data_IF_990571785568
#
_entry.id   IF_990571785568
#
_cell.length_a   1.000
_cell.length_b   1.000
_cell.length_c   1.000
_cell.angle_alpha   90.00
_cell.angle_beta   90.00
_cell.angle_gamma   90.00
#
_symmetry.space_group_name_H-M   'P 1'
#
loop_
_entity.id
_entity.type
_entity.pdbx_description
1 polymer ?
#
# COMPACT_ATOMS: atom_id res chain seq x y z
N UNK A 1 -22.86 -45.16 -29.18
CA UNK A 1 -22.31 -45.68 -27.33
C UNK A 1 -21.27 -44.80 -27.28
N UNK A 2 -21.84 -43.59 -27.21
CA UNK A 2 -21.85 -43.33 -25.84
C UNK A 2 -20.92 -43.02 -25.11
N UNK A 3 -19.63 -41.57 -24.90
CA UNK A 3 -19.94 -41.08 -23.75
C UNK A 3 -18.88 -39.71 -24.18
N UNK A 4 -19.65 -38.76 -24.45
CA UNK A 4 -19.78 -37.06 -24.38
C UNK A 4 -19.35 -36.73 -23.00
N UNK A 5 -18.25 -36.78 -22.26
CA UNK A 5 -17.75 -36.21 -21.26
C UNK A 5 -17.98 -34.60 -20.90
N UNK A 6 -19.37 -34.34 -20.42
CA UNK A 6 -19.57 -33.24 -20.03
C UNK A 6 -18.70 -32.77 -19.14
N UNK A 7 -17.90 -31.83 -18.94
CA UNK A 7 -17.50 -31.26 -17.40
C UNK A 7 -17.78 -29.59 -17.32
N UNK A 8 -18.71 -29.55 -17.14
CA UNK A 8 -19.46 -27.98 -16.93
C UNK A 8 -19.08 -28.11 -15.05
N UNK A 9 -18.20 -27.66 -15.00
CA UNK A 9 -18.13 -26.96 -13.33
C UNK A 9 -19.14 -26.24 -12.81
N UNK A 10 -19.44 -27.18 -12.18
CA UNK A 10 -20.19 -26.56 -11.01
C UNK A 10 -19.86 -25.45 -10.47
N UNK A 11 -20.12 -24.08 -10.76
CA UNK A 11 -19.95 -22.59 -9.81
C UNK A 11 -20.73 -23.04 -8.71
N UNK A 12 -20.35 -23.03 -7.59
CA UNK A 12 -20.89 -23.53 -6.25
C UNK A 12 -22.17 -22.71 -5.61
N UNK A 13 -23.03 -22.70 -5.33
CA UNK A 13 -24.24 -22.12 -5.04
C UNK A 13 -23.83 -20.89 -3.72
N UNK A 14 -22.75 -21.42 -3.04
CA UNK A 14 -21.97 -20.28 -2.22
C UNK A 14 -21.39 -18.78 -2.87
N UNK A 15 -21.07 -19.09 -4.38
CA UNK A 15 -20.19 -18.37 -5.23
C UNK A 15 -21.05 -17.39 -5.47
N UNK A 16 -22.29 -17.87 -5.58
CA UNK A 16 -23.15 -17.08 -6.25
C UNK A 16 -24.34 -16.15 -5.03
N UNK A 17 -23.94 -16.59 -3.59
CA UNK A 17 -24.28 -16.05 -2.56
C UNK A 17 -23.53 -14.81 -2.18
N UNK A 18 -22.38 -15.12 -2.26
CA UNK A 18 -21.21 -14.07 -2.13
C UNK A 18 -21.28 -12.83 -3.26
N UNK A 19 -21.84 -13.59 -4.57
CA UNK A 19 -21.93 -12.52 -5.48
C UNK A 19 -23.41 -11.43 -5.79
N UNK A 20 -24.19 -12.26 -5.11
CA UNK A 20 -25.14 -11.73 -4.69
C UNK A 20 -25.73 -10.92 -3.92
N UNK A 21 -24.49 -11.07 -2.73
CA UNK A 21 -24.50 -10.14 -1.67
C UNK A 21 -23.50 -8.51 -1.89
N UNK A 22 -22.46 -8.99 -2.87
CA UNK A 22 -21.65 -8.08 -3.20
C UNK A 22 -22.24 -7.29 -4.17
N UNK A 23 -22.96 -7.87 -5.27
CA UNK A 23 -23.64 -7.03 -6.12
C UNK A 23 -24.92 -5.81 -5.36
N UNK A 24 -25.32 -6.57 -4.35
CA UNK A 24 -26.38 -6.30 -3.36
C UNK A 24 -25.63 -4.40 -2.86
N UNK A 25 -24.71 -5.58 -2.09
CA UNK A 25 -23.28 -3.89 -1.52
C UNK A 25 -23.07 -2.75 -2.54
N UNK A 26 -22.74 -3.00 -3.63
CA UNK A 26 -22.54 -2.03 -4.63
C UNK A 26 -23.67 -1.50 -5.04
N UNK A 27 -24.51 -2.06 -5.48
CA UNK A 27 -25.68 -1.32 -5.55
C UNK A 27 -26.23 -0.63 -4.50
N UNK A 28 -26.75 -1.02 -3.08
CA UNK A 28 -27.14 -0.34 -2.40
C UNK A 28 -26.07 0.60 -1.85
N UNK A 29 -24.73 0.88 -1.99
CA UNK A 29 -23.42 1.85 -1.95
C UNK A 29 -23.73 2.93 -3.40
N UNK A 30 -24.17 2.59 -4.12
CA UNK A 30 -24.21 3.49 -5.43
C UNK A 30 -25.79 4.03 -5.14
N UNK A 31 -26.84 3.29 -4.30
CA UNK A 31 -27.72 4.00 -4.03
C UNK A 31 -27.88 5.15 -2.97
N UNK A 32 -27.17 4.38 -2.22
CA UNK A 32 -26.46 5.11 -0.65
C UNK A 32 -25.48 6.79 -1.29
N UNK A 33 -24.52 6.51 -2.14
CA UNK A 33 -24.32 7.30 -2.68
C UNK A 33 -25.15 8.21 -3.22
N UNK A 34 -25.98 7.72 -4.14
CA UNK A 34 -27.03 8.56 -4.96
C UNK A 34 -27.96 9.41 -4.12
N UNK A 35 -28.71 8.62 -2.91
CA UNK A 35 -29.32 9.26 -1.56
C UNK A 35 -28.56 9.94 -1.02
N UNK A 36 -27.46 10.35 -0.73
CA UNK A 36 -26.72 10.55 0.16
C UNK A 36 -26.57 12.57 -0.34
N UNK A 37 -26.25 12.54 -1.91
CA UNK A 37 -26.24 13.80 -2.59
C UNK A 37 -27.98 14.15 -2.90
N UNK A 38 -29.05 13.17 -1.93
CA UNK A 38 -29.97 14.16 -1.66
C UNK A 38 -30.94 14.02 -0.66
N UNK A 39 -30.53 14.53 0.37
CA UNK A 39 -31.80 15.08 1.52
C UNK A 39 -31.03 14.24 2.96
N UNK A 40 -31.08 13.45 3.47
CA UNK A 40 -30.97 13.17 5.26
C UNK A 40 -29.34 12.73 5.34
N UNK A 41 -28.19 12.69 3.99
CA UNK A 41 -27.30 12.65 4.93
C UNK A 41 -26.38 14.39 4.41
N UNK A 42 -27.09 14.65 4.20
CA UNK A 42 -27.01 16.43 3.84
C UNK A 42 -27.64 17.00 5.53
N UNK A 43 -28.29 16.63 6.30
CA UNK A 43 -28.70 17.04 7.36
C UNK A 43 -27.37 16.53 8.71
N UNK A 44 -26.90 14.82 8.14
CA UNK A 44 -26.10 14.53 9.57
C UNK A 44 -24.57 15.54 9.03
N UNK A 45 -24.07 15.73 7.54
CA UNK A 45 -22.87 16.11 7.31
C UNK A 45 -22.88 17.94 8.10
N UNK A 46 -24.27 18.07 7.93
CA UNK A 46 -24.74 19.53 8.86
C UNK A 46 -24.67 19.78 10.34
N UNK A 47 -24.98 18.54 11.02
CA UNK A 47 -24.97 18.23 12.26
C UNK A 47 -23.30 17.91 12.63
N UNK A 48 -22.55 17.15 11.75
CA UNK A 48 -21.40 17.07 11.99
C UNK A 48 -20.10 18.53 11.55
N UNK A 49 -20.55 18.85 11.12
CA UNK A 49 -20.22 20.44 10.70
C UNK A 49 -20.39 21.28 11.83
N UNK A 50 -21.34 21.19 12.20
CA UNK A 50 -21.71 22.03 13.52
C UNK A 50 -21.34 21.34 15.28
N UNK A 51 -20.95 20.07 14.68
CA UNK A 51 -20.46 19.28 16.31
C UNK A 51 -18.96 20.01 15.91
N UNK A 52 -18.28 20.15 14.97
CA UNK A 52 -17.09 20.54 14.59
C UNK A 52 -16.62 21.61 15.11
N UNK A 53 -17.80 22.53 14.86
CA UNK A 53 -17.89 24.00 14.73
C UNK A 53 -17.45 24.47 16.53
N UNK A 54 -18.74 23.39 17.22
CA UNK A 54 -19.26 23.72 18.52
C UNK A 54 -17.74 23.17 19.34
N UNK A 55 -17.13 22.13 19.19
CA UNK A 55 -16.13 21.38 19.71
C UNK A 55 -14.76 22.66 19.45
N UNK A 56 -15.03 22.61 18.42
CA UNK A 56 -13.51 24.33 17.79
C UNK A 56 -13.86 25.49 18.60
N UNK A 57 -15.32 25.47 19.34
CA UNK A 57 -15.46 27.00 19.89
C UNK A 57 -14.48 26.61 21.66
N UNK A 58 -14.48 25.55 22.35
CA UNK A 58 -13.51 24.84 22.64
C UNK A 58 -12.42 25.74 23.43
N UNK A 59 -11.56 25.41 22.18
CA UNK A 59 -10.25 26.12 22.06
C UNK A 59 -10.38 27.09 21.61
N UNK A 60 -10.80 27.61 20.48
CA UNK A 60 -10.74 29.37 20.64
C UNK A 60 -12.47 29.90 19.88
N UNK A 61 -12.73 30.97 20.59
CA UNK A 61 -14.13 31.70 19.61
C UNK A 61 -14.06 31.85 18.34
N UNK A 62 -12.93 32.19 17.94
CA UNK A 62 -12.28 32.51 16.03
C UNK A 62 -12.53 31.14 15.97
N UNK A 63 -12.37 30.25 16.25
CA UNK A 63 -12.16 29.14 15.12
C UNK A 63 -13.67 28.26 14.75
N UNK A 64 -14.56 28.86 15.67
CA UNK A 64 -16.00 28.23 15.24
C UNK A 64 -16.49 29.36 13.95
N UNK A 65 -15.74 30.44 14.11
CA UNK A 65 -16.39 31.27 12.87
C UNK A 65 -15.85 31.00 11.76
N UNK A 66 -14.49 30.35 11.71
CA UNK A 66 -13.32 29.75 10.72
C UNK A 66 -14.13 28.58 10.13
N UNK A 67 -14.45 27.68 10.90
CA UNK A 67 -15.14 26.47 10.81
C UNK A 67 -16.46 26.92 9.54
N UNK A 68 -17.53 27.84 10.02
CA UNK A 68 -18.70 28.24 9.52
C UNK A 68 -18.08 28.52 8.09
N UNK A 69 -17.09 29.62 7.66
CA UNK A 69 -16.78 30.32 7.24
C UNK A 69 -16.38 29.19 5.68
N UNK A 70 -15.59 28.44 6.27
CA UNK A 70 -15.41 27.13 5.39
C UNK A 70 -16.36 26.16 4.73
N UNK A 71 -17.62 26.27 5.85
CA UNK A 71 -18.50 24.85 5.36
C UNK A 71 -18.97 24.76 3.88
N UNK A 72 -18.97 25.99 3.14
CA UNK A 72 -19.21 25.41 1.43
C UNK A 72 -17.88 24.49 0.59
N UNK A 73 -16.81 24.82 1.28
CA UNK A 73 -15.43 24.56 1.06
C UNK A 73 -15.32 23.17 1.56
N UNK A 74 -15.73 22.75 2.73
CA UNK A 74 -15.87 21.58 3.25
C UNK A 74 -17.01 20.40 2.66
N UNK A 75 -18.11 21.32 2.62
CA UNK A 75 -19.16 20.30 1.65
C UNK A 75 -18.83 19.88 0.58
N UNK A 76 -17.97 20.80 -0.89
CA UNK A 76 -17.48 20.27 -1.71
C UNK A 76 -16.21 19.22 -1.93
N UNK A 77 -15.43 19.64 -1.18
CA UNK A 77 -14.40 18.38 -0.40
C UNK A 77 -15.17 17.14 -0.16
N UNK A 78 -15.67 17.16 0.77
CA UNK A 78 -16.26 15.44 0.45
C UNK A 78 -17.48 15.49 -0.28
N UNK A 79 -18.35 15.83 -1.00
CA UNK A 79 -18.57 15.43 -2.11
C UNK A 79 -17.45 14.99 -3.38
N UNK A 80 -16.86 15.56 -3.46
CA UNK A 80 -15.82 15.79 -4.31
C UNK A 80 -14.87 14.10 -3.80
N UNK A 81 -14.32 13.60 -2.85
CA UNK A 81 -13.94 12.81 -2.35
C UNK A 81 -14.80 11.89 -2.05
N UNK A 82 -16.55 11.85 -1.67
CA UNK A 82 -17.13 10.41 -1.56
C UNK A 82 -16.88 10.36 -3.48
N UNK A 83 -17.75 11.13 -4.82
CA UNK A 83 -17.17 10.88 -5.75
C UNK A 83 -16.39 9.84 -6.15
N UNK A 84 -15.06 10.52 -5.93
CA UNK A 84 -13.82 10.05 -5.74
C UNK A 84 -13.53 8.20 -5.73
N UNK A 85 -14.12 8.07 -4.80
CA UNK A 85 -14.16 7.29 -3.40
C UNK A 85 -15.39 5.97 -4.58
N UNK A 86 -16.32 6.34 -4.99
CA UNK A 86 -17.54 5.77 -5.50
C UNK A 86 -16.56 5.33 -6.96
N UNK A 87 -15.68 6.00 -7.19
CA UNK A 87 -14.89 5.70 -8.58
C UNK A 87 -14.11 4.68 -8.45
N UNK A 88 -13.15 4.90 -7.19
CA UNK A 88 -12.35 3.62 -6.46
C UNK A 88 -12.95 2.85 -6.44
N UNK A 89 -14.06 2.16 -5.83
CA UNK A 89 -15.20 1.29 -5.65
C UNK A 89 -15.91 0.08 -6.68
N UNK A 90 -15.83 0.65 -7.83
CA UNK A 90 -16.41 0.67 -8.93
C UNK A 90 -15.09 -0.04 -9.63
N UNK A 91 -13.57 0.68 -10.16
CA UNK A 91 -12.55 -0.07 -10.08
C UNK A 91 -11.95 -1.44 -8.96
N UNK A 92 -12.39 -1.12 -8.19
CA UNK A 92 -11.39 -2.15 -7.14
C UNK A 92 -13.15 -3.59 -7.54
N UNK A 93 -14.62 -2.97 -7.73
CA UNK A 93 -15.05 -4.41 -8.06
C UNK A 93 -14.75 -4.89 -9.06
N UNK A 94 -14.30 -4.19 -10.44
CA UNK A 94 -14.46 -4.84 -11.56
C UNK A 94 -13.03 -5.28 -11.29
N UNK A 95 -11.93 -4.74 -11.35
CA UNK A 95 -10.84 -5.62 -10.54
C UNK A 95 -10.52 -7.34 -9.65
N UNK A 96 -11.95 -7.07 -8.96
CA UNK A 96 -11.78 -8.26 -8.04
C UNK A 96 -12.71 -9.50 -8.56
N UNK A 97 -13.18 -9.01 -9.11
CA UNK A 97 -14.14 -9.95 -10.99
C UNK A 97 -13.32 -10.51 -11.44
N UNK A 98 -12.19 -9.36 -12.12
CA UNK A 98 -11.42 -10.39 -12.81
C UNK A 98 -10.63 -11.03 -12.14
N UNK A 99 -9.85 -10.75 -11.27
CA UNK A 99 -9.00 -11.31 -10.18
C UNK A 99 -9.74 -12.83 -9.67
N UNK A 100 -11.17 -13.00 -9.28
CA UNK A 100 -11.43 -14.36 -8.94
C UNK A 100 -11.61 -14.94 -10.29
N UNK A 101 -12.13 -14.77 -11.54
CA UNK A 101 -11.86 -15.23 -13.04
C UNK A 101 -10.71 -15.70 -13.23
N UNK A 102 -9.43 -15.29 -12.99
CA UNK A 102 -8.25 -15.47 -13.66
C UNK A 102 -7.64 -16.74 -12.44
N UNK A 103 -7.08 -17.56 -13.12
CA UNK A 103 -6.35 -18.74 -12.72
C UNK A 103 -5.18 -18.09 -11.99
N UNK A 104 -4.55 -18.54 -10.54
CA UNK A 104 -3.18 -18.11 -10.01
C UNK A 104 -2.34 -18.16 -10.54
N UNK A 105 -2.08 -18.68 -11.60
CA UNK A 105 -0.66 -18.20 -12.29
C UNK A 105 -0.89 -17.34 -13.23
N UNK A 106 -2.04 -16.41 -13.65
CA UNK A 106 -2.31 -15.64 -14.35
C UNK A 106 -1.86 -14.44 -13.58
N UNK A 107 -2.39 -14.56 -12.55
CA UNK A 107 -2.29 -13.46 -11.33
C UNK A 107 -0.83 -13.31 -10.99
N UNK A 108 -0.26 -14.77 -10.80
CA UNK A 108 0.78 -14.60 -11.01
C UNK A 108 2.14 -13.52 -11.87
N UNK A 109 2.05 -14.64 -12.87
CA UNK A 109 2.21 -13.45 -13.74
C UNK A 109 1.38 -11.96 -13.92
N UNK A 110 0.74 -11.54 -13.63
CA UNK A 110 0.46 -9.93 -14.06
C UNK A 110 1.25 -9.40 -12.75
N UNK A 111 1.20 -9.83 -11.93
CA UNK A 111 1.69 -9.09 -10.40
C UNK A 111 3.09 -9.26 -11.17
N UNK A 112 4.20 -10.46 -11.05
CA UNK A 112 5.20 -10.14 -11.77
C UNK A 112 5.84 -9.60 -12.84
N UNK A 113 4.96 -8.98 -14.02
CA UNK A 113 4.75 -8.08 -14.62
C UNK A 113 5.05 -6.55 -14.10
N UNK A 114 3.71 -6.37 -13.16
CA UNK A 114 3.59 -4.80 -12.80
C UNK A 114 4.53 -4.84 -11.79
N UNK A 115 5.19 -5.66 -11.20
CA UNK A 115 6.60 -5.85 -10.19
C UNK A 115 7.58 -5.06 -11.05
N UNK A 116 7.65 -6.04 -12.23
CA UNK A 116 8.94 -5.70 -13.31
C UNK A 116 8.56 -4.37 -13.75
N UNK A 117 7.81 -3.89 -14.41
CA UNK A 117 7.98 -2.52 -15.03
C UNK A 117 7.62 -1.33 -14.10
N UNK A 118 7.22 -1.57 -12.75
CA UNK A 118 6.52 -0.33 -12.11
C UNK A 118 7.18 -0.06 -10.41
N UNK A 119 8.04 -1.37 -10.11
CA UNK A 119 8.38 -1.74 -9.01
C UNK A 119 9.54 -0.46 -8.57
N UNK A 120 10.23 0.25 -9.57
CA UNK A 120 11.22 1.06 -9.06
C UNK A 120 10.65 2.62 -8.93
N UNK A 121 9.03 2.58 -8.79
CA UNK A 121 8.33 3.95 -8.45
C UNK A 121 7.77 3.63 -7.08
N UNK A 122 7.57 2.25 -6.55
CA UNK A 122 7.65 1.96 -5.09
C UNK A 122 8.27 1.50 -4.37
N UNK A 123 9.59 2.10 -4.24
CA UNK A 123 10.58 1.48 -3.74
C UNK A 123 10.98 1.30 -2.05
N UNK A 124 10.06 2.38 -1.69
CA UNK A 124 9.61 2.30 0.00
C UNK A 124 8.88 1.61 0.70
N UNK A 125 7.87 0.91 -0.32
CA UNK A 125 6.97 0.48 -0.25
C UNK A 125 7.25 -1.47 -0.48
N UNK A 126 7.98 -1.80 -1.34
CA UNK A 126 8.21 -3.10 -1.63
C UNK A 126 9.80 -3.32 -0.31
N UNK A 127 10.37 -2.41 0.20
CA UNK A 127 11.31 -2.48 1.03
C UNK A 127 10.32 -2.49 2.33
N UNK A 128 9.13 -1.50 2.29
CA UNK A 128 8.76 -2.01 3.86
C UNK A 128 8.13 -3.53 3.81
N UNK A 129 7.54 -3.92 2.67
CA UNK A 129 6.96 -5.24 2.60
C UNK A 129 8.42 -6.30 2.67
N UNK A 130 9.59 -6.37 1.94
CA UNK A 130 10.44 -7.54 2.14
C UNK A 130 10.52 -7.14 3.42
N UNK A 131 11.14 -6.08 4.67
CA UNK A 131 11.54 -6.12 5.74
C UNK A 131 9.89 -6.50 6.34
N UNK A 132 9.01 -6.23 6.53
CA UNK A 132 7.22 -7.32 7.17
C UNK A 132 7.59 -8.46 6.90
N UNK A 133 8.26 -9.00 5.92
CA UNK A 133 7.91 -10.23 5.69
C UNK A 133 9.09 -10.87 6.48
N UNK A 134 10.20 -10.56 6.09
CA UNK A 134 11.23 -11.09 7.20
C UNK A 134 11.10 -11.07 8.62
N UNK A 135 10.53 -9.53 9.23
CA UNK A 135 10.39 -9.51 10.69
C UNK A 135 9.21 -9.65 10.95
N UNK A 136 8.10 -9.78 10.73
CA UNK A 136 6.89 -9.71 11.17
C UNK A 136 5.95 -10.56 10.72
N UNK A 137 5.68 -11.70 9.55
CA UNK A 137 5.09 -12.05 8.74
C UNK A 137 4.14 -12.88 9.71
N UNK A 138 4.70 -13.86 10.15
CA UNK A 138 4.33 -15.31 10.64
C UNK A 138 3.33 -14.53 11.93
N UNK A 139 4.33 -13.84 12.62
CA UNK A 139 3.56 -13.67 14.03
C UNK A 139 2.24 -12.65 14.11
N UNK A 140 2.52 -11.92 12.64
CA UNK A 140 1.06 -11.19 12.22
C UNK A 140 -0.10 -11.76 12.43
N UNK A 141 0.21 -12.33 11.41
CA UNK A 141 -1.22 -13.35 11.12
C UNK A 141 -1.47 -14.07 12.04
N UNK A 142 -1.16 -14.45 13.10
CA UNK A 142 -1.39 -15.35 14.25
C UNK A 142 -2.16 -14.20 15.11
N UNK A 143 -1.41 -12.89 15.48
CA UNK A 143 -2.03 -11.65 16.42
C UNK A 143 -3.06 -11.02 15.34
N UNK A 144 -3.23 -11.03 14.38
CA UNK A 144 -4.54 -9.85 13.65
C UNK A 144 -5.50 -11.42 13.46
N UNK A 145 -5.58 -12.77 13.39
CA UNK A 145 -6.81 -13.89 13.90
C UNK A 145 -7.04 -13.57 15.00
N UNK A 146 -6.45 -13.27 16.48
CA UNK A 146 -6.67 -13.04 17.49
C UNK A 146 -7.77 -11.46 17.82
N UNK A 147 -7.30 -10.46 17.01
CA UNK A 147 -7.56 -9.29 17.12
C UNK A 147 -9.29 -9.46 16.44
N UNK A 148 -9.07 -9.80 14.99
CA UNK A 148 -10.18 -9.72 14.60
C UNK A 148 -11.37 -10.95 15.05
N UNK A 149 -10.95 -11.71 15.72
CA UNK A 149 -12.03 -13.07 16.47
C UNK A 149 -12.65 -12.14 17.87
N UNK A 150 -11.88 -11.09 18.45
CA UNK A 150 -12.28 -10.39 19.56
C UNK A 150 -13.06 -9.03 19.07
N UNK A 151 -12.39 -8.51 18.05
CA UNK A 151 -13.37 -7.73 17.27
C UNK A 151 -14.85 -7.74 16.98
N UNK A 152 -15.04 -8.61 15.95
CA UNK A 152 -16.43 -9.68 16.04
C UNK A 152 -16.98 -9.72 16.70
N UNK A 153 -16.27 -10.35 18.23
CA UNK A 153 -17.41 -10.75 19.21
C UNK A 153 -18.04 -9.32 19.53
N UNK A 154 -17.14 -8.48 19.94
CA UNK A 154 -16.90 -7.00 20.33
C UNK A 154 -18.26 -6.38 19.63
N UNK A 155 -18.34 -6.65 18.28
CA UNK A 155 -19.35 -5.87 17.05
C UNK A 155 -20.90 -6.43 16.83
N UNK A 156 -20.82 -7.77 17.38
CA UNK A 156 -21.95 -8.44 17.67
C UNK A 156 -22.61 -8.33 18.69
N UNK A 157 -21.60 -8.05 19.89
CA UNK A 157 -22.37 -7.45 21.05
C UNK A 157 -22.52 -6.09 20.76
N UNK A 158 -22.57 -5.46 20.00
CA UNK A 158 -22.48 -3.84 20.05
C UNK A 158 -23.90 -3.68 18.85
N UNK A 159 -23.94 -5.22 18.34
CA UNK A 159 -25.21 -4.79 17.68
C UNK A 159 -26.48 -5.37 18.19
N UNK A 160 -26.31 -6.37 19.28
CA UNK A 160 -27.44 -6.70 20.39
C UNK A 160 -28.02 -5.29 20.71
N UNK A 161 -26.77 -4.64 21.83
CA UNK A 161 -26.88 -3.26 22.71
C UNK A 161 -27.61 -2.49 21.97
N UNK A 162 -27.99 -2.49 20.22
CA UNK A 162 -28.06 -0.93 19.41
C UNK A 162 -29.76 -1.55 19.39
N UNK A 163 -30.14 -2.74 20.00
CA UNK A 163 -31.24 -2.97 19.76
C UNK A 163 -32.33 -2.92 20.86
N UNK A 164 -31.44 -2.38 22.02
CA UNK A 164 -32.01 -2.23 23.35
C UNK A 164 -32.90 -0.98 23.55
N UNK A 165 -34.09 -1.06 23.99
CA UNK A 165 -34.91 -0.07 24.38
C UNK A 165 -35.39 -0.27 25.63
N UNK A 166 -34.80 0.06 26.44
CA UNK A 166 -35.02 -0.50 28.22
C UNK A 166 -36.53 0.56 28.56
N UNK A 167 -36.78 1.69 28.01
CA UNK A 167 -37.66 2.31 28.37
C UNK A 167 -39.02 2.34 27.53
N UNK A 168 -38.85 1.44 26.53
CA UNK A 168 -39.86 1.71 25.68
C UNK A 168 -41.04 2.19 25.11
N UNK A 169 -39.80 3.39 24.77
CA UNK A 169 -40.66 4.93 24.14
C UNK A 169 -40.19 4.44 22.72
N UNK A 170 -39.74 3.30 21.90
CA UNK A 170 -39.60 3.15 20.90
C UNK A 170 -38.39 3.44 19.93
N UNK A 171 -37.70 3.99 20.71
CA UNK A 171 -36.03 4.68 20.12
C UNK A 171 -35.03 3.85 21.03
N UNK A 172 -33.93 2.90 20.00
CA UNK A 172 -33.01 2.96 21.10
C UNK A 172 -32.57 3.57 22.04
N UNK A 173 -31.85 2.86 23.47
CA UNK A 173 -31.53 3.89 24.51
C UNK A 173 -30.12 4.87 23.70
N UNK A 174 -29.54 3.99 22.71
CA UNK A 174 -28.04 4.21 22.21
C UNK A 174 -28.49 5.49 21.23
N UNK A 175 -29.33 5.70 20.55
CA UNK A 175 -29.63 7.34 20.17
C UNK A 175 -30.06 8.32 21.05
N UNK A 176 -30.49 8.02 21.93
CA UNK A 176 -31.38 9.41 23.13
C UNK A 176 -29.96 9.77 24.48
N UNK A 177 -28.72 9.03 24.21
CA UNK A 177 -27.97 9.40 25.13
C UNK A 177 -26.56 10.17 24.30
N UNK A 178 -26.36 11.04 25.41
CA UNK A 178 -25.15 12.15 24.99
C UNK A 178 -23.84 11.44 24.36
N UNK A 179 -22.99 11.69 23.67
CA UNK A 179 -21.55 11.20 22.70
C UNK A 179 -20.68 10.98 23.52
N UNK A 180 -20.38 11.56 25.06
CA UNK A 180 -19.18 11.12 26.02
C UNK A 180 -20.13 9.64 26.89
N UNK A 181 -20.97 9.73 27.02
CA UNK A 181 -21.79 8.90 27.39
C UNK A 181 -22.52 7.57 26.73
N UNK A 182 -22.17 7.76 26.07
CA UNK A 182 -22.14 6.37 24.18
C UNK A 182 -20.98 5.74 24.53
N UNK A 183 -19.59 6.73 24.39
CA UNK A 183 -18.41 6.18 24.12
C UNK A 183 -18.14 5.60 25.33
N UNK A 184 -19.05 6.07 26.42
CA UNK A 184 -18.31 5.06 27.88
C UNK A 184 -19.23 3.62 27.88
N UNK A 185 -20.39 3.93 27.62
CA UNK A 185 -21.25 2.76 27.53
C UNK A 185 -20.69 1.57 26.52
N UNK A 186 -20.37 2.01 25.11
CA UNK A 186 -19.50 1.37 24.03
C UNK A 186 -18.07 0.46 24.62
N UNK A 187 -17.14 1.53 25.76
CA UNK A 187 -15.81 0.90 25.92
C UNK A 187 -16.09 -0.03 27.44
N UNK A 188 -17.26 0.53 27.63
CA UNK A 188 -17.42 -0.50 29.19
C UNK A 188 -18.27 -1.94 28.78
N UNK A 189 -18.60 -2.06 27.27
CA UNK A 189 -19.46 -3.14 26.77
C UNK A 189 -18.14 -4.02 25.94
N UNK A 190 -17.37 -2.94 25.75
CA UNK A 190 -16.01 -4.14 24.79
C UNK A 190 -15.48 -4.84 25.98
N UNK A 191 -14.94 -3.77 26.87
CA UNK A 191 -14.34 -4.56 28.14
C UNK A 191 -15.30 -6.00 28.87
N UNK A 192 -16.53 -5.66 28.77
CA UNK A 192 -17.23 -6.86 29.34
C UNK A 192 -17.25 -8.13 28.60
N UNK A 193 -17.47 -8.02 27.13
CA UNK A 193 -17.46 -8.85 25.91
C UNK A 193 -15.79 -9.51 25.68
N UNK A 194 -14.77 -8.77 26.20
CA UNK A 194 -13.38 -9.10 25.42
C UNK A 194 -12.85 -10.48 26.95
N UNK A 195 -12.86 -11.64 26.74
CA UNK A 195 -12.74 -12.70 27.45
C UNK A 195 -11.24 -12.67 27.91
N UNK A 196 -10.04 -12.16 26.56
CA UNK A 196 -8.73 -12.50 27.63
C UNK A 196 -8.23 -11.26 26.81
N UNK A 197 -8.60 -10.30 27.54
CA UNK A 197 -7.75 -9.03 27.22
C UNK A 197 -5.98 -9.30 27.27
N UNK A 198 -5.51 -9.58 28.38
CA UNK A 198 -3.57 -9.77 28.17
C UNK A 198 -3.63 -10.50 26.86
N UNK A 199 -4.40 -11.46 26.23
CA UNK A 199 -3.95 -11.67 24.81
C UNK A 199 -4.41 -11.10 23.66
N UNK A 200 -5.16 -9.95 23.81
CA UNK A 200 -5.59 -9.12 23.13
C UNK A 200 -4.05 -8.09 23.19
N UNK A 201 -4.15 -7.56 24.22
CA UNK A 201 -3.01 -6.67 24.63
C UNK A 201 -2.20 -6.82 24.19
N UNK A 202 -1.21 -8.19 24.09
CA UNK A 202 0.09 -9.00 23.78
C UNK A 202 -0.50 -9.04 22.09
N UNK A 203 -0.99 -9.58 21.53
CA UNK A 203 -1.40 -9.36 20.06
C UNK A 203 -0.90 -7.80 19.46
N UNK A 204 -2.02 -7.05 19.95
CA UNK A 204 -1.86 -5.34 19.75
C UNK A 204 -0.38 -5.22 19.66
N UNK A 205 0.45 -5.36 21.26
CA UNK A 205 1.74 -4.81 21.54
C UNK A 205 3.09 -5.64 20.29
N UNK A 206 2.30 -7.03 20.02
CA UNK A 206 2.97 -7.38 19.03
C UNK A 206 2.77 -6.72 17.15
N UNK A 207 1.99 -6.61 16.97
CA UNK A 207 1.63 -5.80 15.75
C UNK A 207 2.24 -4.39 15.88
N UNK A 208 1.99 -3.29 16.89
CA UNK A 208 2.97 -2.81 17.07
C UNK A 208 4.68 -3.29 17.36
N UNK A 209 4.90 -3.60 17.79
CA UNK A 209 6.19 -4.18 17.38
C UNK A 209 6.90 -4.11 16.09
N UNK A 210 5.65 -5.05 15.72
CA UNK A 210 6.31 -5.60 13.92
C UNK A 210 6.17 -4.15 12.91
N UNK A 211 5.39 -3.59 13.10
CA UNK A 211 5.65 -2.08 12.43
C UNK A 211 6.30 -1.24 12.90
N UNK A 212 7.04 -0.93 14.01
CA UNK A 212 8.06 -0.38 14.22
C UNK A 212 9.32 -0.98 13.97
N UNK A 213 9.64 -2.20 13.97
CA UNK A 213 10.79 -2.96 13.36
C UNK A 213 11.23 -2.65 12.29
N UNK A 214 9.71 -2.94 11.05
CA UNK A 214 9.70 -2.43 9.66
C UNK A 214 10.51 -0.80 9.52
N UNK A 215 9.95 0.16 10.49
CA UNK A 215 10.11 1.40 10.11
C UNK A 215 11.92 1.76 10.91
N UNK A 216 11.87 0.69 11.35
CA UNK A 216 13.59 0.85 12.10
C UNK A 216 14.63 -0.05 11.50
N UNK A 217 13.87 -0.79 10.42
CA UNK A 217 14.51 -1.14 8.97
C UNK A 217 14.75 -0.29 7.86
N UNK A 218 13.71 0.46 7.73
CA UNK A 218 13.50 1.58 6.74
C UNK A 218 14.64 2.44 6.82
N UNK A 219 14.71 2.98 8.13
CA UNK A 219 15.51 3.92 8.28
C UNK A 219 16.81 3.77 8.76
N UNK A 220 17.13 2.36 8.80
CA UNK A 220 18.43 1.78 8.68
C UNK A 220 19.33 1.89 7.82
N UNK A 221 18.34 1.66 6.43
CA UNK A 221 18.53 1.09 4.95
C UNK A 221 19.02 2.58 4.77
N UNK A 222 18.27 4.07 4.42
CA UNK A 222 18.06 4.98 4.16
C UNK A 222 19.00 6.06 4.95
N UNK A 223 19.31 5.85 6.41
CA UNK A 223 20.49 6.51 7.08
C UNK A 223 21.96 6.51 6.23
N UNK A 224 21.90 4.84 6.33
CA UNK A 224 23.18 4.60 5.42
C UNK A 224 23.30 4.51 4.48
N UNK A 225 22.24 5.11 3.37
CA UNK A 225 22.31 5.99 1.81
C UNK A 225 23.29 7.09 2.19
N UNK A 226 22.50 7.82 2.46
CA UNK A 226 22.60 9.41 3.22
C UNK A 226 23.67 9.72 3.61
N UNK A 227 24.59 9.01 4.57
CA UNK A 227 25.21 8.45 5.41
C UNK A 227 26.84 8.44 4.48
N UNK A 228 26.57 7.51 3.56
CA UNK A 228 27.15 7.40 2.20
C UNK A 228 27.40 8.38 1.29
N UNK A 229 26.48 9.11 1.29
CA UNK A 229 26.21 10.60 0.11
C UNK A 229 26.60 11.94 0.70
N UNK A 230 26.48 12.04 2.17
CA UNK A 230 27.38 13.14 2.85
C UNK A 230 29.17 12.79 2.88
N UNK A 231 29.65 11.54 2.82
CA UNK A 231 30.69 11.17 3.01
C UNK A 231 32.04 11.68 1.97
N UNK A 232 30.70 11.17 0.76
CA UNK A 232 31.33 11.32 -0.53
C UNK A 232 31.24 12.90 -1.21
N UNK A 233 30.13 13.74 -0.43
CA UNK A 233 30.55 15.35 -0.30
C UNK A 233 31.65 15.61 0.25
N UNK A 234 31.88 15.54 1.55
CA UNK A 234 32.99 16.11 2.20
C UNK A 234 34.53 15.48 0.98
N UNK A 235 34.44 14.09 0.71
CA UNK A 235 35.73 14.20 0.12
C UNK A 235 35.36 15.22 -1.36
N UNK A 236 34.72 15.61 -1.95
CA UNK A 236 34.25 16.30 -2.96
C UNK A 236 34.68 18.14 -2.72
N UNK A 237 33.79 18.22 -1.81
CA UNK A 237 33.99 19.28 -0.99
C UNK A 237 35.06 20.74 -1.25
N UNK A 238 36.41 20.11 -1.31
CA UNK A 238 37.35 20.69 -1.10
C UNK A 238 37.67 21.46 -2.68
N UNK A 239 37.54 20.36 -3.39
CA UNK A 239 37.46 20.67 -5.14
C UNK A 239 36.67 21.67 -5.43
N UNK A 240 35.37 21.65 -5.10
CA UNK A 240 34.04 22.13 -5.57
C UNK A 240 34.58 23.53 -4.82
N UNK A 241 34.78 23.96 -4.01
CA UNK A 241 34.52 25.31 -3.53
C UNK A 241 36.07 26.20 -4.16
N UNK A 242 36.86 25.23 -4.21
CA UNK A 242 37.96 26.02 -5.29
C UNK A 242 37.47 26.72 -6.31
N UNK A 243 36.24 25.95 -7.13
CA UNK A 243 36.33 26.67 -8.23
C UNK A 243 35.38 27.46 -8.33
N UNK A 244 34.18 26.73 -7.35
CA UNK A 244 32.67 27.76 -7.28
C UNK A 244 32.78 29.28 -6.49
N UNK A 245 33.57 29.26 -5.50
CA UNK A 245 33.35 29.97 -4.27
C UNK A 245 33.62 31.37 -4.68
N UNK A 246 35.10 31.90 -5.96
CA UNK A 246 35.52 32.86 -6.33
C UNK A 246 34.63 33.42 -7.38
N UNK A 247 33.71 32.84 -8.18
CA UNK A 247 32.60 33.02 -9.19
C UNK A 247 31.45 33.70 -7.84
N UNK A 248 31.10 33.14 -7.04
CA UNK A 248 30.12 33.24 -6.16
C UNK A 248 30.08 34.88 -5.79
N UNK A 249 31.13 34.49 -5.02
CA UNK A 249 31.74 36.03 -3.58
C UNK A 249 31.89 37.31 -5.18
N UNK A 250 31.93 37.07 -6.50
CA UNK A 250 32.04 38.68 -7.21
C UNK A 250 30.58 38.44 -7.49
N UNK A 251 29.19 37.45 -7.33
CA UNK A 251 27.71 38.04 -7.83
C UNK A 251 27.14 38.29 -6.65
N UNK A 252 27.51 38.03 -5.52
CA UNK A 252 26.82 38.22 -4.02
C UNK A 252 27.12 39.65 -3.40
N UNK A 253 28.00 40.41 -4.25
CA UNK A 253 28.36 41.25 -3.26
C UNK A 253 29.81 41.50 -1.88
N UNK A 254 29.98 42.23 -2.04
CA UNK A 254 30.97 42.11 -0.23
C UNK A 254 29.70 42.17 0.75
N UNK A 255 28.53 42.49 0.88
CA UNK A 255 27.61 42.47 2.04
C UNK A 255 27.12 40.74 2.54
N UNK A 256 26.76 40.01 1.35
CA UNK A 256 26.79 38.74 1.36
C UNK A 256 27.70 37.80 1.15
N UNK A 257 28.96 37.80 0.78
CA UNK A 257 30.02 37.27 0.54
C UNK A 257 30.11 36.05 1.31
N UNK A 258 30.07 36.33 2.90
CA UNK A 258 30.21 35.41 4.08
C UNK A 258 28.76 34.24 3.99
N UNK A 259 28.01 34.32 3.12
CA UNK A 259 26.62 33.69 2.99
C UNK A 259 27.43 32.30 1.52
N UNK A 260 28.36 32.61 1.16
CA UNK A 260 28.86 32.49 -0.06
C UNK A 260 29.22 31.01 -0.25
N UNK A 261 29.96 30.43 1.41
CA UNK A 261 30.31 29.02 1.52
C UNK A 261 29.00 28.30 1.90
N UNK A 262 28.49 29.22 2.87
CA UNK A 262 27.22 27.90 3.14
C UNK A 262 26.33 27.49 1.83
N UNK A 263 25.97 28.66 0.68
CA UNK A 263 25.32 28.64 -0.43
C UNK A 263 26.37 27.12 -1.13
N UNK A 264 26.99 27.01 -1.05
CA UNK A 264 27.72 26.37 -1.89
C UNK A 264 27.72 24.76 -1.56
N UNK A 265 28.04 24.64 0.07
CA UNK A 265 27.79 23.47 1.03
C UNK A 265 26.47 23.33 0.92
N UNK A 266 25.11 23.76 1.13
CA UNK A 266 23.70 23.45 1.51
C UNK A 266 23.44 22.51 -0.33
N UNK A 267 23.91 23.78 -1.20
CA UNK A 267 23.50 23.21 -3.15
C UNK A 267 24.31 21.65 -2.95
N UNK A 268 25.49 21.33 -2.60
CA UNK A 268 26.20 20.48 -2.61
C UNK A 268 25.66 19.24 -1.71
N UNK A 269 24.81 19.08 -0.16
CA UNK A 269 24.38 18.17 0.31
C UNK A 269 23.08 18.37 -0.36
N UNK A 270 22.11 18.47 -0.63
CA UNK A 270 21.21 18.73 -1.70
C UNK A 270 21.30 18.06 -2.96
N UNK A 271 22.15 18.20 -3.88
CA UNK A 271 22.59 17.78 -4.53
C UNK A 271 22.93 16.30 -4.35
N UNK A 272 23.81 15.67 -3.45
CA UNK A 272 24.15 14.72 -3.66
C UNK A 272 23.11 13.91 -2.29
N UNK A 273 22.03 14.26 -2.11
CA UNK A 273 21.13 13.23 -1.12
C UNK A 273 20.55 13.20 -2.46
N UNK A 274 19.78 14.25 -3.51
CA UNK A 274 19.00 13.62 -4.44
C UNK A 274 19.52 12.34 -5.48
N UNK A 275 21.28 12.08 -5.52
CA UNK A 275 21.65 11.40 -6.38
C UNK A 275 21.62 10.32 -5.76
N UNK A 276 21.44 10.13 -4.30
CA UNK A 276 21.62 8.62 -3.17
C UNK A 276 20.23 8.17 -3.84
N UNK A 277 18.82 9.19 -3.27
CA UNK A 277 17.73 9.26 -3.50
C UNK A 277 17.44 8.08 -4.87
N UNK A 278 18.38 9.01 -6.46
CA UNK A 278 18.29 8.03 -7.52
C UNK A 278 18.84 6.59 -7.42
N UNK A 279 20.35 6.60 -6.90
CA UNK A 279 20.53 5.45 -6.85
C UNK A 279 19.76 4.54 -6.10
N UNK A 280 19.60 4.63 -5.14
CA UNK A 280 18.52 3.59 -4.32
C UNK A 280 17.31 3.37 -4.90
N UNK A 281 16.68 4.22 -5.85
CA UNK A 281 15.82 3.96 -6.89
C UNK A 281 16.02 3.28 -7.88
N UNK A 282 17.35 3.23 -8.50
CA UNK A 282 17.93 2.30 -9.30
C UNK A 282 18.20 0.59 -9.06
N UNK A 283 18.49 0.92 -7.33
CA UNK A 283 18.71 -0.81 -6.80
C UNK A 283 17.77 -1.36 -6.65
N UNK A 284 16.75 -0.55 -6.31
CA UNK A 284 15.34 -1.24 -6.00
C UNK A 284 14.50 -1.61 -7.13
N UNK A 285 14.52 -0.82 -8.31
CA UNK A 285 14.32 -0.86 -9.69
C UNK A 285 14.43 -2.45 -10.36
N UNK A 286 16.01 -2.28 -10.22
CA UNK A 286 16.35 -3.59 -10.63
C UNK A 286 16.47 -5.06 -10.03
N UNK A 287 16.25 -4.77 -8.35
CA UNK A 287 15.69 -5.68 -7.45
C UNK A 287 14.36 -6.45 -8.13
N UNK A 288 13.46 -5.18 -7.77
CA UNK A 288 11.68 -5.23 -8.44
C UNK A 288 11.69 -5.67 -9.68
N UNK A 289 12.69 -5.83 -10.61
CA UNK A 289 12.49 -6.02 -12.17
C UNK A 289 13.33 -7.43 -12.05
N UNK A 290 13.91 -7.81 -11.59
CA UNK A 290 14.55 -9.36 -11.06
C UNK A 290 13.40 -10.62 -10.92
N UNK A 291 12.82 -9.54 -9.78
CA UNK A 291 11.96 -10.38 -8.77
C UNK A 291 10.97 -10.61 -9.78
N UNK A 292 10.22 -9.47 -9.84
CA UNK A 292 9.04 -9.27 -11.03
C UNK A 292 9.07 -10.41 -12.59
N UNK A 293 10.29 -10.43 -13.14
CA UNK A 293 10.81 -11.51 -14.15
C UNK A 293 10.54 -12.97 -13.89
N UNK A 294 11.39 -13.22 -12.83
CA UNK A 294 11.01 -14.18 -12.36
C UNK A 294 9.57 -14.85 -11.79
N UNK A 295 8.73 -14.12 -11.14
CA UNK A 295 7.36 -14.50 -11.13
C UNK A 295 6.93 -14.76 -12.63
N UNK A 296 6.83 -13.73 -13.01
CA UNK A 296 6.49 -13.67 -14.47
C UNK A 296 6.85 -15.29 -15.17
N UNK A 297 7.98 -15.70 -15.34
CA UNK A 297 8.59 -16.43 -15.68
C UNK A 297 7.80 -17.88 -14.75
N UNK A 298 8.02 -17.86 -13.61
CA UNK A 298 7.46 -19.32 -13.25
C UNK A 298 5.62 -19.74 -13.12
N UNK A 299 4.70 -18.11 -13.20
CA UNK A 299 3.92 -18.27 -13.66
C UNK A 299 3.54 -18.49 -15.21
N UNK A 300 4.03 -18.46 -16.12
CA UNK A 300 4.04 -18.22 -17.45
C UNK A 300 4.39 -20.03 -17.79
N UNK A 301 5.03 -20.61 -17.28
CA UNK A 301 5.71 -22.13 -17.20
C UNK A 301 4.79 -22.93 -16.58
N UNK A 302 4.11 -22.45 -15.33
CA UNK A 302 2.84 -23.14 -15.22
C UNK A 302 1.70 -22.98 -15.99
N UNK A 303 1.28 -22.49 -16.69
CA UNK A 303 0.37 -21.86 -17.20
C UNK A 303 0.53 -22.70 -18.74
N UNK A 304 1.95 -23.16 -19.29
CA UNK A 304 2.21 -23.82 -20.80
C UNK A 304 2.12 -24.92 -20.53
N UNK A 305 2.57 -25.78 -19.02
CA UNK A 305 2.56 -27.28 -18.28
C UNK A 305 1.23 -27.46 -18.50
N UNK A 306 0.25 -26.30 -18.11
CA UNK A 306 -1.11 -27.43 -17.35
C UNK A 306 -1.97 -27.22 -18.71
N UNK A 307 -1.44 -26.60 -20.00
CA UNK A 307 -2.07 -26.18 -21.22
C UNK A 307 -1.61 -27.07 -22.57
N UNK A 308 -0.46 -28.58 -21.84
CA UNK A 308 0.42 -29.28 -22.83
C UNK A 308 0.78 -28.92 -23.81
N UNK A 309 1.10 -27.44 -23.72
CA UNK A 309 1.62 -26.58 -24.61
C UNK A 309 2.98 -26.54 -24.99
N UNK A 310 4.09 -27.36 -23.70
CA UNK A 310 5.09 -27.26 -23.72
C UNK A 310 5.72 -28.61 -24.57
N UNK A 311 4.64 -29.73 -24.76
CA UNK A 311 4.67 -30.92 -25.52
C UNK A 311 4.90 -30.21 -27.60
N UNK A 312 4.56 -29.32 -27.53
CA UNK A 312 4.09 -29.01 -28.72
C UNK A 312 5.32 -28.01 -29.62
N UNK A 313 6.23 -27.66 -28.57
CA UNK A 313 7.68 -26.84 -29.24
C UNK A 313 8.69 -28.10 -30.16
N UNK A 314 9.22 -27.53 -30.59
CA UNK A 314 10.20 -28.52 -31.64
C UNK A 314 11.49 -28.85 -30.99
N UNK A 315 11.53 -27.55 -29.86
CA UNK A 315 13.03 -27.47 -29.19
C UNK A 315 13.15 -28.49 -27.58
N UNK A 316 11.99 -28.83 -27.15
CA UNK A 316 11.88 -29.71 -26.03
C UNK A 316 11.56 -31.36 -26.62
N UNK A 317 10.87 -31.86 -27.99
CA UNK A 317 11.65 -32.53 -27.96
C UNK A 317 12.81 -33.43 -28.01
N UNK A 318 13.78 -32.49 -28.64
CA UNK A 318 15.04 -33.04 -28.88
C UNK A 318 15.99 -32.85 -27.27
N UNK A 319 15.35 -32.61 -26.18
CA UNK A 319 15.56 -32.54 -24.56
C UNK A 319 15.59 -33.96 -24.09
N UNK A 320 14.65 -34.54 -25.09
CA UNK A 320 13.83 -36.17 -24.74
C UNK A 320 15.12 -37.04 -25.17
N UNK A 321 16.01 -37.45 -24.78
CA UNK A 321 16.62 -38.47 -25.64
C UNK A 321 16.02 -39.68 -24.17
N UNK A 322 15.42 -39.78 -23.51
CA UNK A 322 14.77 -41.09 -22.84
C UNK A 322 13.35 -40.87 -22.95
N UNK A 323 12.80 -42.14 -23.92
CA UNK A 323 11.14 -42.09 -23.62
C UNK A 323 10.55 -42.37 -21.79
N UNK A 324 9.84 -41.66 -21.70
CA UNK A 324 9.39 -42.52 -20.51
C UNK A 324 8.40 -44.20 -20.63
N UNK A 325 7.98 -44.61 -19.74
CA UNK A 325 7.84 -46.28 -20.04
C UNK A 325 6.17 -45.52 -20.28
N UNK A 326 5.68 -46.22 -21.22
CA UNK A 326 4.13 -46.32 -21.64
C UNK A 326 3.31 -45.99 -20.58
N UNK A 327 2.50 -44.99 -19.86
CA UNK A 327 1.61 -44.76 -19.16
C UNK A 327 2.33 -43.17 -18.12
N UNK A 328 3.41 -42.88 -18.10
CA UNK A 328 3.49 -42.10 -17.52
C UNK A 328 3.87 -40.79 -17.74
N UNK A 329 3.35 -39.73 -17.38
CA UNK A 329 3.08 -38.28 -17.84
C UNK A 329 4.85 -37.86 -17.40
N UNK A 330 5.50 -37.57 -18.24
CA UNK A 330 6.77 -36.64 -18.59
C UNK A 330 6.52 -35.40 -18.01
N UNK A 331 6.98 -35.74 -17.00
CA UNK A 331 6.69 -34.13 -15.56
C UNK A 331 8.40 -33.04 -16.71
N UNK A 332 7.56 -32.20 -16.64
CA UNK A 332 8.51 -30.83 -16.90
C UNK A 332 9.35 -30.54 -15.74
N UNK A 333 10.50 -31.35 -15.48
CA UNK A 333 11.12 -30.71 -14.26
C UNK A 333 11.89 -28.66 -14.35
N UNK A 334 10.52 -28.69 -13.61
CA UNK A 334 11.23 -26.89 -13.68
C UNK A 334 12.47 -26.96 -13.16
N UNK A 335 13.22 -27.48 -12.15
CA UNK A 335 14.04 -27.43 -11.50
C UNK A 335 15.47 -27.58 -12.39
N UNK A 336 15.57 -28.73 -13.42
CA UNK A 336 16.52 -28.93 -14.24
C UNK A 336 16.78 -28.40 -15.29
N UNK A 337 15.81 -27.57 -15.55
CA UNK A 337 15.58 -26.62 -16.86
C UNK A 337 15.74 -24.96 -16.86
N UNK A 338 16.72 -24.68 -17.39
CA UNK A 338 17.38 -22.97 -17.55
C UNK A 338 16.51 -22.00 -18.35
N UNK A 339 15.19 -22.60 -18.71
CA UNK A 339 13.86 -21.61 -19.46
C UNK A 339 13.47 -20.34 -18.57
N UNK A 340 13.31 -21.18 -17.59
CA UNK A 340 12.50 -19.99 -16.58
C UNK A 340 13.58 -18.91 -16.11
N UNK A 341 14.42 -19.32 -16.00
CA UNK A 341 15.93 -17.99 -15.84
C UNK A 341 15.63 -17.48 -16.94
N UNK A 342 16.13 -18.14 -18.10
CA UNK A 342 16.31 -17.19 -19.21
C UNK A 342 14.77 -16.11 -19.53
N UNK A 343 13.98 -16.40 -19.96
CA UNK A 343 12.70 -15.73 -19.86
C UNK A 343 12.70 -14.66 -18.64
N UNK A 344 12.72 -14.69 -17.09
CA UNK A 344 12.75 -14.16 -16.67
C UNK A 344 13.69 -12.91 -16.25
N UNK A 345 15.08 -13.11 -16.64
CA UNK A 345 16.29 -12.34 -16.95
C UNK A 345 15.80 -11.71 -18.31
N UNK A 346 15.37 -11.80 -18.90
CA UNK A 346 15.34 -11.10 -20.15
C UNK A 346 14.11 -10.19 -19.93
N UNK A 347 12.80 -10.79 -19.34
CA UNK A 347 11.56 -9.79 -18.82
C UNK A 347 12.22 -8.83 -18.18
N UNK A 348 13.17 -9.48 -17.10
CA UNK A 348 13.32 -8.35 -15.87
C UNK A 348 14.26 -7.11 -17.04
N UNK A 349 15.45 -7.47 -17.28
CA UNK A 349 16.06 -6.57 -18.26
C UNK A 349 15.27 -5.45 -19.21
N UNK A 350 14.32 -6.00 -19.63
CA UNK A 350 13.48 -5.24 -20.66
C UNK A 350 12.67 -4.34 -19.39
N UNK A 351 12.14 -5.08 -18.31
CA UNK A 351 11.54 -4.14 -17.47
C UNK A 351 12.25 -3.13 -16.69
N UNK A 352 13.44 -3.58 -16.61
CA UNK A 352 14.36 -2.60 -15.58
C UNK A 352 14.86 -1.59 -16.70
N UNK A 353 15.20 -1.80 -18.25
CA UNK A 353 15.14 -0.29 -18.92
C UNK A 353 14.05 0.31 -19.58
N UNK A 354 12.95 -0.14 -19.23
CA UNK A 354 11.47 0.63 -19.23
C UNK A 354 11.35 1.62 -18.36
N UNK A 355 11.78 1.15 -16.76
CA UNK A 355 11.83 1.83 -15.61
C UNK A 355 12.59 2.96 -15.74
N UNK A 356 14.01 2.73 -15.98
CA UNK A 356 14.96 3.77 -16.11
C UNK A 356 14.31 4.85 -17.40
N UNK A 357 14.16 4.56 -18.66
CA UNK A 357 13.83 5.58 -19.64
C UNK A 357 12.37 5.82 -19.58
N UNK A 358 11.48 6.02 -18.55
CA UNK A 358 10.21 5.78 -18.09
C UNK A 358 10.56 7.13 -16.92
N UNK A 359 11.86 6.94 -16.15
CA UNK A 359 12.13 8.40 -15.15
C UNK A 359 11.45 7.67 -13.99
N UNK A 360 11.03 6.31 -13.78
CA UNK A 360 10.15 5.73 -12.77
C UNK A 360 9.13 6.51 -12.54
N UNK A 361 8.45 6.99 -13.56
CA UNK A 361 7.17 7.53 -13.55
C UNK A 361 6.22 6.53 -14.12
N UNK A 362 4.61 6.58 -13.44
CA UNK A 362 3.76 5.89 -13.98
C UNK A 362 2.59 6.17 -14.88
N UNK A 363 2.72 6.17 -16.32
CA UNK A 363 2.13 6.65 -17.28
C UNK A 363 0.53 6.61 -17.12
N UNK A 364 -0.15 7.76 -17.70
CA UNK A 364 -1.79 7.68 -17.29
C UNK A 364 -2.31 6.69 -17.96
N UNK A 365 -3.02 5.68 -18.10
CA UNK A 365 -3.83 5.78 -16.88
C UNK A 365 -3.59 5.35 -15.57
N UNK A 366 -2.66 4.42 -15.44
CA UNK A 366 -1.47 3.74 -14.64
C UNK A 366 -1.70 4.80 -12.97
N UNK A 367 -1.36 5.79 -12.99
CA UNK A 367 -0.89 6.50 -12.34
C UNK A 367 -2.15 7.20 -11.40
N UNK A 368 -3.71 6.66 -11.96
CA UNK A 368 -4.59 7.00 -11.28
C UNK A 368 -5.11 5.57 -10.07
N UNK A 369 -5.55 4.69 -11.35
CA UNK A 369 -5.20 2.98 -10.49
C UNK A 369 -4.62 2.84 -9.24
N UNK A 370 -2.98 3.42 -9.53
CA UNK A 370 -2.41 3.29 -8.34
C UNK A 370 -2.34 4.48 -7.45
N UNK A 371 -2.91 5.69 -7.43
CA UNK A 371 -2.99 6.18 -6.62
C UNK A 371 -3.02 5.83 -5.46
N UNK A 372 -3.73 5.52 -4.77
CA UNK A 372 -3.81 4.76 -3.29
C UNK A 372 -2.01 4.18 -3.01
N UNK A 373 -1.73 3.57 -3.78
CA UNK A 373 -0.09 3.09 -3.28
C UNK A 373 0.55 4.27 -3.41
N UNK A 374 0.53 5.01 -4.40
CA UNK A 374 1.34 6.22 -4.56
C UNK A 374 1.32 6.99 -2.84
N UNK A 375 0.33 7.01 -2.64
CA UNK A 375 0.18 7.80 -1.27
C UNK A 375 0.78 6.83 -0.24
N UNK A 376 0.51 5.87 0.00
CA UNK A 376 1.55 5.02 1.05
C UNK A 376 2.72 5.19 0.88
N UNK A 377 3.72 5.35 -0.50
CA UNK A 377 4.98 5.36 -0.91
C UNK A 377 5.45 6.68 -0.20
N UNK A 378 4.44 7.58 -0.89
CA UNK A 378 4.99 9.02 -0.35
C UNK A 378 4.88 9.38 1.29
N UNK A 379 3.78 8.87 1.96
CA UNK A 379 3.58 8.63 3.51
C UNK A 379 5.28 7.57 4.07
N UNK A 380 5.53 7.03 3.58
CA UNK A 380 6.26 5.87 4.05
C UNK A 380 8.07 7.18 3.61
N UNK A 381 8.07 7.55 2.60
CA UNK A 381 9.37 8.52 2.32
C UNK A 381 9.27 9.69 3.08
N UNK A 382 8.09 10.06 3.37
CA UNK A 382 7.80 11.63 4.39
C UNK A 382 8.65 10.70 5.87
N UNK A 383 7.77 9.93 6.53
CA UNK A 383 8.24 8.99 7.53
C UNK A 383 9.48 9.15 7.79
N UNK A 384 10.34 8.71 6.77
CA UNK A 384 11.84 8.21 6.66
C UNK A 384 12.45 9.62 6.70
N UNK A 385 12.31 10.66 5.98
CA UNK A 385 13.11 11.44 5.63
C UNK A 385 12.68 12.25 7.07
N UNK A 386 11.96 12.39 7.49
CA UNK A 386 11.27 13.60 8.94
C UNK A 386 12.08 12.67 10.13
N UNK A 387 12.16 11.55 10.37
CA UNK A 387 12.93 11.08 11.35
C UNK A 387 14.51 10.96 10.99
N UNK A 388 15.34 10.66 9.92
CA UNK A 388 16.29 10.91 9.39
C UNK A 388 16.69 12.70 10.07
N UNK A 389 16.19 13.47 10.16
CA UNK A 389 16.17 14.92 10.44
C UNK A 389 16.48 15.40 11.21
N UNK A 390 15.78 13.95 12.22
CA UNK A 390 15.79 13.93 14.18
C UNK A 390 16.29 13.26 14.30
N UNK A 391 18.10 12.89 13.44
CA UNK A 391 18.94 11.96 14.72
C UNK A 391 20.24 13.01 14.46
N UNK A 392 20.05 13.90 13.46
CA UNK A 392 21.21 14.93 13.21
C UNK A 392 21.26 15.90 14.17
N UNK A 393 19.97 16.40 14.54
CA UNK A 393 19.58 17.59 15.75
C UNK A 393 20.36 16.44 16.96
N UNK A 394 20.13 15.24 17.47
CA UNK A 394 20.65 14.18 18.42
C UNK A 394 21.87 14.03 18.78
N UNK A 395 22.84 13.93 17.28
CA UNK A 395 23.93 13.98 17.17
C UNK A 395 25.03 15.11 17.15
N UNK A 396 24.61 16.52 16.61
CA UNK A 396 25.15 17.55 17.61
C UNK A 396 24.94 17.67 18.46
N UNK A 397 24.82 17.22 19.37
CA UNK A 397 24.76 17.34 20.97
C UNK A 397 25.38 16.74 21.98
N UNK A 398 26.04 15.74 21.53
CA UNK A 398 27.39 14.77 21.99
C UNK A 398 28.56 15.73 21.70
#
# INVERSE_FOLDING_TARGET
MTDDGDKGGSISSEDNIEEAGFRGLLSESSQRLGTAIKGPEQEKLDRWIKLMAEGAENFSPRAKKCVMMCKPAIEIGIKVILVVMAIYLVIFSMGYKVFKLLPMNAIKMVFGAALCFFGGTYYASIAAIEAFRIFGWETLQANVKIVMEQANAVQAASEIDNSVDDDHDGVADVDQISSQALLRRKTVLAMTTIQEPERLKKAVGNLWTAYVSVLATLRLEFARTTSLALAIVEMIKFPIMRWILPPLMMFLGSDLSHWAKTFVEVTLNVIAMVVAWYMQMIISSFYSAIRGGRLFAEGLIAVLIEKDLLRKLPFFKKARSSDPPEGEKAEFDADESYLDEVIGFSFAGVGFLWQLTSGFALPFPLNLVFFPLTLVEYFLRWQIATTAAAQEVGGAGE
#
